data_IF_136590548364
#
_entry.id   IF_136590548364
#
_cell.length_a   1.000
_cell.length_b   1.000
_cell.length_c   1.000
_cell.angle_alpha   90.00
_cell.angle_beta   90.00
_cell.angle_gamma   90.00
#
_symmetry.space_group_name_H-M   'P 1'
#
loop_
_entity.id
_entity.type
_entity.pdbx_description
1 polymer ?
#
# COMPACT_ATOMS: atom_id res chain seq x y z
N UNK A 1 -23.70 -41.73 -10.34
CA UNK A 1 -24.34 -40.56 -9.56
C UNK A 1 -23.28 -39.45 -10.40
N UNK A 2 -23.50 -38.59 -10.84
CA UNK A 2 -23.03 -37.09 -11.50
C UNK A 2 -22.32 -36.73 -10.62
N UNK A 3 -21.55 -36.38 -10.20
CA UNK A 3 -20.69 -35.59 -9.55
C UNK A 3 -21.30 -33.98 -9.78
N UNK A 4 -21.81 -32.98 -8.50
CA UNK A 4 -22.23 -31.31 -8.96
C UNK A 4 -21.02 -31.01 -9.48
N UNK A 5 -21.03 -30.20 -11.40
CA UNK A 5 -20.07 -28.93 -10.74
C UNK A 5 -19.38 -28.17 -10.27
N UNK A 6 -17.83 -27.92 -10.25
CA UNK A 6 -17.32 -26.81 -9.32
C UNK A 6 -17.91 -25.60 -9.17
N UNK A 7 -18.57 -25.38 -8.52
CA UNK A 7 -19.15 -23.97 -8.23
C UNK A 7 -17.95 -23.38 -8.14
N UNK A 8 -17.70 -22.41 -8.81
CA UNK A 8 -16.50 -21.00 -9.07
C UNK A 8 -17.24 -20.31 -8.27
N UNK A 9 -16.86 -20.03 -7.48
CA UNK A 9 -17.41 -18.33 -6.17
C UNK A 9 -16.88 -17.75 -6.88
N UNK A 10 -18.03 -16.70 -7.30
CA UNK A 10 -17.31 -15.66 -7.88
C UNK A 10 -16.35 -14.74 -7.14
N UNK A 11 -14.73 -14.76 -7.11
CA UNK A 11 -14.36 -13.67 -6.46
C UNK A 11 -14.77 -12.36 -6.39
N UNK A 12 -14.87 -12.04 -5.38
CA UNK A 12 -15.80 -10.34 -4.67
C UNK A 12 -14.42 -9.45 -5.58
N UNK A 13 -14.65 -8.36 -6.79
CA UNK A 13 -13.81 -7.17 -6.83
C UNK A 13 -12.95 -6.74 -5.64
N UNK A 14 -13.23 -6.76 -4.42
CA UNK A 14 -12.77 -5.92 -3.12
C UNK A 14 -12.00 -7.32 -2.77
N UNK A 15 -11.77 -8.62 -3.07
CA UNK A 15 -11.04 -9.41 -2.63
C UNK A 15 -9.53 -9.48 -3.82
N UNK A 16 -10.03 -9.36 -4.71
CA UNK A 16 -9.05 -9.33 -5.62
C UNK A 16 -7.98 -7.58 -5.68
N UNK A 17 -8.94 -6.81 -5.35
CA UNK A 17 -8.03 -5.58 -4.75
C UNK A 17 -7.27 -5.70 -3.81
N UNK A 18 -7.75 -6.37 -2.57
CA UNK A 18 -7.15 -6.63 -1.47
C UNK A 18 -5.89 -7.08 -1.48
N UNK A 19 -6.43 -8.09 -2.56
CA UNK A 19 -4.95 -9.32 -2.85
C UNK A 19 -3.86 -8.61 -3.63
N UNK A 20 -4.31 -7.53 -4.37
CA UNK A 20 -3.40 -6.63 -5.51
C UNK A 20 -2.49 -5.40 -4.39
N UNK A 21 -3.40 -4.97 -3.40
CA UNK A 21 -2.76 -4.24 -1.93
C UNK A 21 -1.52 -4.83 -2.14
N UNK A 22 -1.63 -6.21 -1.27
CA UNK A 22 -0.98 -7.18 -0.55
C UNK A 22 0.46 -6.86 -1.08
N UNK A 23 0.23 -7.80 -3.02
CA UNK A 23 1.41 -7.81 -3.71
C UNK A 23 2.12 -6.40 -3.71
N UNK A 24 1.65 -5.13 -3.75
CA UNK A 24 2.39 -4.05 -4.65
C UNK A 24 3.21 -3.40 -2.94
N UNK A 25 2.52 -3.73 -1.56
CA UNK A 25 3.22 -3.99 -0.17
C UNK A 25 4.22 -4.51 -0.22
N UNK A 26 4.33 -5.95 -0.57
CA UNK A 26 5.26 -7.06 -1.09
C UNK A 26 6.33 -6.27 -1.77
N UNK A 27 6.31 -5.67 -2.97
CA UNK A 27 7.26 -5.43 -4.23
C UNK A 27 7.88 -4.11 -3.62
N UNK A 28 6.80 -3.43 -2.71
CA UNK A 28 7.56 -1.33 -2.51
C UNK A 28 8.48 -2.27 -1.39
N UNK A 29 9.83 -1.55 -2.00
CA UNK A 29 11.01 -1.54 -0.69
C UNK A 29 11.14 0.76 -0.86
N UNK A 30 11.14 1.28 0.68
CA UNK A 30 11.90 2.53 0.71
C UNK A 30 12.66 2.40 1.65
N UNK A 31 13.30 3.43 1.51
CA UNK A 31 14.42 3.91 2.84
C UNK A 31 14.25 5.37 2.89
N UNK A 32 14.32 6.22 4.04
CA UNK A 32 14.60 7.30 4.32
C UNK A 32 16.20 7.72 4.27
N UNK A 33 16.27 8.98 3.68
CA UNK A 33 17.85 9.26 4.08
C UNK A 33 17.76 10.62 4.71
N UNK A 34 18.10 11.19 6.05
CA UNK A 34 18.37 12.67 6.61
C UNK A 34 19.93 12.82 6.04
N UNK A 35 19.82 14.07 5.80
CA UNK A 35 20.69 14.94 5.27
C UNK A 35 21.08 15.28 7.24
N UNK A 36 22.34 15.15 7.25
CA UNK A 36 22.60 15.69 8.79
C UNK A 36 23.12 17.36 9.33
N UNK A 37 23.41 17.66 8.12
CA UNK A 37 23.71 19.01 8.23
C UNK A 37 22.66 20.24 8.10
N UNK A 38 21.25 19.83 7.19
CA UNK A 38 20.35 20.67 7.14
C UNK A 38 18.92 19.64 7.79
N UNK A 39 18.88 18.64 8.43
CA UNK A 39 18.10 18.04 8.99
C UNK A 39 16.99 16.97 7.91
N UNK A 40 17.11 17.53 7.13
CA UNK A 40 16.05 17.16 5.73
C UNK A 40 16.09 15.93 5.49
N UNK A 41 15.07 14.99 6.01
CA UNK A 41 14.79 13.83 5.44
C UNK A 41 14.27 13.28 3.87
N UNK A 42 14.75 12.95 3.23
CA UNK A 42 14.31 12.53 1.72
C UNK A 42 14.00 10.90 1.57
N UNK A 43 12.49 10.35 1.06
CA UNK A 43 12.62 9.38 0.81
C UNK A 43 13.31 8.77 -0.32
N UNK A 44 13.56 7.26 -0.25
CA UNK A 44 14.65 6.77 -1.42
C UNK A 44 13.85 5.37 -1.81
N UNK A 45 13.39 5.62 -3.07
CA UNK A 45 12.83 4.06 -3.34
C UNK A 45 13.95 3.24 -3.92
N UNK A 46 13.81 2.21 -3.29
CA UNK A 46 14.99 0.93 -3.53
C UNK A 46 14.22 0.01 -4.27
N UNK A 47 12.99 -0.20 -4.50
CA UNK A 47 12.01 -0.56 -5.60
C UNK A 47 10.51 -0.14 -5.33
N UNK A 48 9.94 -0.28 -6.85
CA UNK A 48 8.81 0.23 -6.65
C UNK A 48 7.48 -0.67 -6.54
N UNK A 49 6.30 -0.07 -6.26
CA UNK A 49 5.47 -1.04 -6.03
C UNK A 49 5.10 -1.42 -7.53
N UNK A 50 4.85 -1.03 -8.21
CA UNK A 50 4.17 -0.81 -9.57
C UNK A 50 3.08 0.03 -10.15
N UNK A 51 2.89 0.67 -8.73
CA UNK A 51 1.65 1.97 -8.94
C UNK A 51 2.14 3.33 -8.74
N UNK A 52 2.03 4.14 -9.47
CA UNK A 52 3.22 5.75 -9.43
C UNK A 52 1.80 6.30 -7.79
N UNK A 53 0.64 5.75 -8.16
CA UNK A 53 -0.12 6.69 -7.41
C UNK A 53 0.06 6.22 -5.73
N UNK A 54 0.42 4.92 -5.25
CA UNK A 54 0.60 4.36 -4.16
C UNK A 54 2.18 4.58 -3.91
N UNK A 55 2.90 4.29 -4.70
CA UNK A 55 4.24 4.98 -4.65
C UNK A 55 4.38 6.10 -3.84
N UNK A 56 3.90 6.72 -4.38
CA UNK A 56 4.16 8.72 -3.98
C UNK A 56 3.33 8.68 -2.43
N UNK A 57 2.22 8.25 -2.10
CA UNK A 57 1.65 8.00 -1.20
C UNK A 57 2.14 6.93 -0.01
N UNK A 58 2.69 6.32 -0.55
CA UNK A 58 4.06 5.88 0.71
C UNK A 58 5.21 6.46 1.04
N UNK A 59 5.48 7.20 0.12
CA UNK A 59 6.96 8.36 -0.08
C UNK A 59 6.53 9.68 0.92
N UNK A 60 5.47 9.87 0.94
CA UNK A 60 4.55 11.23 1.78
C UNK A 60 4.47 10.71 2.72
N UNK A 61 3.64 9.87 3.44
CA UNK A 61 3.48 9.06 4.78
C UNK A 61 4.67 8.47 5.60
N UNK A 62 5.43 7.81 5.00
CA UNK A 62 6.98 7.92 5.50
C UNK A 62 7.74 8.87 5.77
N UNK A 63 7.62 10.47 5.17
CA UNK A 63 8.55 11.55 5.13
C UNK A 63 7.47 12.06 6.42
N UNK A 64 6.22 12.23 6.32
CA UNK A 64 5.52 12.63 7.39
C UNK A 64 5.69 12.03 9.20
N UNK A 65 5.73 10.16 9.03
CA UNK A 65 5.93 9.71 10.05
C UNK A 65 6.95 9.53 10.59
N UNK A 66 8.54 9.87 9.78
CA UNK A 66 9.79 9.94 10.23
C UNK A 66 10.02 11.14 10.83
N UNK A 67 9.22 12.51 11.28
CA UNK A 67 9.31 13.64 11.41
C UNK A 67 8.86 13.21 13.19
N UNK A 68 8.06 11.99 13.48
CA UNK A 68 7.52 11.65 14.89
C UNK A 68 7.55 10.45 15.43
N UNK A 69 8.53 9.65 14.57
CA UNK A 69 9.09 8.35 14.99
C UNK A 69 10.22 7.94 14.95
N UNK A 70 11.16 7.30 15.59
CA UNK A 70 12.48 6.72 15.01
C UNK A 70 12.44 5.19 15.20
N UNK A 71 11.45 4.00 15.74
CA UNK A 71 11.45 2.99 15.88
C UNK A 71 11.05 2.41 14.77
N UNK A 72 11.23 1.19 14.19
CA UNK A 72 10.41 0.18 12.93
C UNK A 72 9.02 0.18 13.06
N UNK A 73 8.32 -0.11 14.67
CA UNK A 73 7.64 -0.53 15.14
C UNK A 73 6.25 0.43 15.31
N UNK A 74 6.71 1.97 16.00
CA UNK A 74 5.87 3.25 15.64
C UNK A 74 5.92 3.53 13.86
N UNK A 75 7.00 2.93 13.30
CA UNK A 75 6.86 3.59 11.64
C UNK A 75 5.70 2.99 11.05
N UNK A 76 5.46 1.14 11.38
CA UNK A 76 4.69 0.65 11.18
C UNK A 76 3.17 1.32 11.26
N UNK A 77 3.36 1.36 12.76
CA UNK A 77 1.86 2.06 12.93
C UNK A 77 1.39 3.06 12.53
N UNK A 78 2.73 4.18 12.35
CA UNK A 78 2.13 4.88 11.42
C UNK A 78 1.58 5.55 10.30
N UNK A 79 2.29 4.40 9.58
CA UNK A 79 1.98 4.09 7.58
C UNK A 79 0.70 3.31 7.98
N UNK A 80 0.08 2.65 8.95
CA UNK A 80 -1.04 1.49 8.65
C UNK A 80 -2.13 2.24 7.99
N UNK A 81 -2.98 3.49 8.62
CA UNK A 81 -4.15 3.92 8.27
C UNK A 81 -4.08 4.74 6.99
N UNK A 82 -2.93 5.26 6.08
CA UNK A 82 -2.48 5.20 4.79
C UNK A 82 -2.64 4.17 4.06
N UNK A 83 -2.20 3.00 4.36
CA UNK A 83 -2.52 2.12 3.53
C UNK A 83 -4.29 1.38 3.79
N UNK A 84 -5.17 1.35 4.68
CA UNK A 84 -6.36 1.41 5.06
C UNK A 84 -7.02 2.50 4.12
N UNK A 85 -6.52 3.99 3.97
CA UNK A 85 -7.48 4.76 3.29
C UNK A 85 -7.10 4.09 1.79
N UNK A 86 -6.04 3.98 1.07
CA UNK A 86 -5.81 3.44 -0.04
C UNK A 86 -6.32 2.59 -0.51
N UNK A 87 -6.71 1.47 0.43
CA UNK A 87 -7.32 0.49 0.37
C UNK A 87 -8.79 0.62 -0.03
N UNK A 88 -9.62 1.41 0.55
CA UNK A 88 -10.42 1.91 0.57
C UNK A 88 -10.71 2.84 -0.46
N UNK A 89 -10.15 3.36 -1.43
CA UNK A 89 -9.96 4.06 -2.61
C UNK A 89 -10.13 3.18 -3.58
N UNK A 90 -9.10 1.75 -3.54
CA UNK A 90 -9.06 0.55 -4.74
C UNK A 90 -10.76 0.09 -4.19
N UNK A 91 -11.71 -0.06 -3.60
CA UNK A 91 -12.79 -0.80 -3.34
C UNK A 91 -13.89 0.10 -3.65
N UNK A 92 -13.39 1.76 -3.93
CA UNK A 92 -14.47 2.74 -3.91
C UNK A 92 -14.78 2.49 -5.88
N UNK A 93 -13.98 2.34 -6.70
CA UNK A 93 -13.60 2.08 -7.99
C UNK A 93 -14.20 1.45 -9.24
N UNK A 94 -15.53 1.41 -9.61
CA UNK A 94 -16.25 1.02 -10.37
C UNK A 94 -17.51 1.06 -10.38
N UNK A 95 -18.42 2.62 -10.75
CA UNK A 95 -19.78 2.04 -10.95
C UNK A 95 -19.99 1.43 -12.24
N UNK A 96 -20.28 0.02 -12.39
CA UNK A 96 -20.50 -0.52 -13.64
C UNK A 96 -21.45 0.18 -14.31
N UNK A 97 -21.37 0.97 -15.25
CA UNK A 97 -21.86 1.53 -16.53
C UNK A 97 -22.44 0.26 -17.47
N UNK A 98 -23.04 -0.72 -17.42
CA UNK A 98 -23.88 -1.16 -18.34
C UNK A 98 -25.15 -0.43 -18.59
#
# INVERSE_FOLDING_TARGET
MLAPPPTYAPTSPAADEIVVLGERMRRLKLATKTDRKTGATTCLFKRRSGDPAFDTLMCDALLACAKTVTTRSQMEACIGPHVEAYARTLSGGRPGTS
#
